data_IF_813327000310
#
_entry.id   IF_813327000310
#
_cell.length_a   1.000
_cell.length_b   1.000
_cell.length_c   1.000
_cell.angle_alpha   90.00
_cell.angle_beta   90.00
_cell.angle_gamma   90.00
#
_symmetry.space_group_name_H-M   'P 1'
#
loop_
_entity.id
_entity.type
_entity.pdbx_description
1 polymer ?
2 non-polymer ?
3 non-polymer ?
4 non-polymer ?
5 water ?
#
# COMPACT_ATOMS: atom_id res chain seq x y z
N UNK A 2 5.21 -10.76 -18.08
CA UNK A 2 6.26 -10.49 -17.10
C UNK A 2 6.17 -11.40 -15.88
N UNK A 3 7.28 -11.50 -15.19
CA UNK A 3 7.45 -12.32 -14.01
C UNK A 3 7.03 -11.58 -12.75
N UNK A 4 6.25 -12.26 -11.90
CA UNK A 4 5.82 -11.70 -10.61
C UNK A 4 6.77 -12.17 -9.50
N UNK A 5 6.97 -11.32 -8.47
CA UNK A 5 7.77 -11.69 -7.28
C UNK A 5 7.05 -11.17 -6.04
N UNK A 6 6.64 -12.06 -5.14
CA UNK A 6 6.02 -11.65 -3.89
C UNK A 6 7.12 -11.47 -2.85
N UNK A 7 7.36 -10.22 -2.46
CA UNK A 7 8.40 -9.83 -1.49
C UNK A 7 7.75 -9.46 -0.18
N UNK A 8 8.32 -9.92 0.94
CA UNK A 8 7.80 -9.60 2.26
C UNK A 8 8.88 -8.83 3.03
N UNK A 9 8.54 -7.64 3.54
CA UNK A 9 9.46 -6.81 4.32
C UNK A 9 9.11 -7.09 5.78
N UNK A 10 10.04 -7.73 6.53
CA UNK A 10 9.86 -8.12 7.94
C UNK A 10 10.93 -7.51 8.85
N UNK A 11 10.63 -7.45 10.15
CA UNK A 11 11.54 -6.89 11.13
C UNK A 11 10.79 -6.22 12.28
N UNK A 12 11.54 -5.90 13.35
CA UNK A 12 10.98 -5.28 14.57
C UNK A 12 10.29 -3.94 14.28
N UNK A 13 9.40 -3.52 15.19
CA UNK A 13 8.70 -2.25 15.06
C UNK A 13 9.64 -1.06 15.03
N UNK A 14 9.46 -0.17 14.06
CA UNK A 14 10.26 1.05 13.96
C UNK A 14 11.62 0.96 13.29
N UNK A 15 11.96 -0.22 12.71
CA UNK A 15 13.27 -0.36 12.03
C UNK A 15 13.36 0.41 10.70
N UNK A 16 12.22 0.71 10.10
CA UNK A 16 12.18 1.45 8.83
C UNK A 16 11.67 0.64 7.66
N UNK A 17 10.87 -0.39 7.92
CA UNK A 17 10.30 -1.24 6.86
C UNK A 17 9.43 -0.38 5.91
N UNK A 18 8.54 0.45 6.47
CA UNK A 18 7.67 1.32 5.70
C UNK A 18 8.47 2.43 5.03
N UNK A 19 9.39 3.07 5.76
CA UNK A 19 10.24 4.13 5.18
C UNK A 19 11.05 3.59 3.99
N UNK A 20 11.55 2.35 4.05
CA UNK A 20 12.29 1.76 2.92
C UNK A 20 11.39 1.49 1.70
N UNK A 21 10.22 0.88 1.93
CA UNK A 21 9.27 0.55 0.87
C UNK A 21 8.75 1.85 0.19
N UNK A 22 8.37 2.85 0.99
CA UNK A 22 7.89 4.14 0.48
C UNK A 22 8.99 4.90 -0.25
N UNK A 23 10.23 4.77 0.22
CA UNK A 23 11.38 5.39 -0.46
C UNK A 23 11.57 4.69 -1.83
N UNK A 24 11.45 3.36 -1.90
CA UNK A 24 11.57 2.63 -3.16
C UNK A 24 10.49 3.07 -4.18
N UNK A 25 9.26 3.15 -3.70
CA UNK A 25 8.04 3.35 -4.50
C UNK A 25 7.68 4.82 -4.78
N UNK A 26 7.89 5.73 -3.83
CA UNK A 26 7.53 7.15 -4.01
C UNK A 26 8.71 8.11 -4.06
N UNK A 27 9.95 7.65 -3.85
CA UNK A 27 11.12 8.53 -3.77
C UNK A 27 10.93 9.62 -2.72
N UNK A 28 10.34 9.23 -1.60
CA UNK A 28 10.00 10.14 -0.52
C UNK A 28 10.37 9.48 0.81
N UNK A 29 10.89 10.29 1.74
CA UNK A 29 11.26 9.81 3.07
C UNK A 29 10.16 10.16 4.08
N UNK A 30 9.59 9.13 4.71
CA UNK A 30 8.57 9.29 5.74
C UNK A 30 9.30 9.54 7.08
N UNK A 31 9.21 10.77 7.60
CA UNK A 31 9.85 11.17 8.85
C UNK A 31 9.01 10.79 10.10
N UNK A 32 7.69 10.76 9.97
CA UNK A 32 6.81 10.36 11.08
C UNK A 32 6.80 8.85 11.28
N UNK A 33 6.56 8.40 12.52
CA UNK A 33 6.41 6.98 12.80
C UNK A 33 4.91 6.63 12.93
N UNK A 34 4.33 5.99 11.89
CA UNK A 34 2.95 5.49 11.89
C UNK A 34 3.00 3.88 11.86
N UNK A 35 2.96 3.19 13.05
CA UNK A 35 2.98 1.69 13.11
C UNK A 35 2.04 1.07 12.08
N UNK A 36 2.59 0.22 11.19
CA UNK A 36 1.84 -0.43 10.11
C UNK A 36 0.99 -1.58 10.65
N UNK A 37 -0.18 -1.81 10.04
CA UNK A 37 -0.98 -3.00 10.32
C UNK A 37 -0.52 -3.95 9.17
N UNK A 38 -0.82 -3.58 7.92
CA UNK A 38 -0.34 -4.27 6.76
C UNK A 38 -0.70 -3.54 5.49
N UNK A 39 0.30 -3.16 4.71
CA UNK A 39 0.09 -2.49 3.42
C UNK A 39 0.73 -3.35 2.33
N UNK A 40 0.22 -3.21 1.10
CA UNK A 40 0.78 -3.93 -0.03
C UNK A 40 0.86 -3.01 -1.25
N UNK A 41 1.93 -3.17 -2.05
CA UNK A 41 2.16 -2.36 -3.23
C UNK A 41 2.55 -3.23 -4.42
N UNK A 42 2.05 -2.91 -5.61
CA UNK A 42 2.46 -3.62 -6.81
C UNK A 42 3.23 -2.62 -7.65
N UNK A 43 4.47 -2.95 -8.03
CA UNK A 43 5.30 -2.05 -8.78
C UNK A 43 6.00 -2.79 -9.92
N UNK A 44 6.00 -2.17 -11.10
CA UNK A 44 6.66 -2.71 -12.29
C UNK A 44 8.02 -2.00 -12.40
N UNK A 45 9.10 -2.79 -12.44
CA UNK A 45 10.47 -2.28 -12.53
C UNK A 45 11.23 -3.17 -13.53
N UNK A 46 12.28 -2.63 -14.14
CA UNK A 46 13.14 -3.44 -15.02
C UNK A 46 14.37 -3.86 -14.17
N UNK A 47 14.67 -5.18 -14.09
CA UNK A 47 15.85 -5.69 -13.36
C UNK A 47 16.64 -6.63 -14.30
N UNK A 48 17.86 -6.22 -14.66
CA UNK A 48 18.74 -6.97 -15.57
C UNK A 48 18.02 -7.27 -16.91
N UNK A 49 17.35 -6.26 -17.43
CA UNK A 49 16.58 -6.39 -18.66
C UNK A 49 15.32 -7.22 -18.58
N UNK A 50 14.96 -7.74 -17.41
CA UNK A 50 13.73 -8.53 -17.23
C UNK A 50 12.69 -7.61 -16.56
N UNK A 51 11.45 -7.51 -17.17
CA UNK A 51 10.37 -6.71 -16.59
C UNK A 51 9.83 -7.48 -15.41
N UNK A 52 9.82 -6.87 -14.22
CA UNK A 52 9.37 -7.54 -13.00
C UNK A 52 8.17 -6.84 -12.46
N UNK A 53 7.23 -7.65 -11.97
CA UNK A 53 6.09 -7.13 -11.26
C UNK A 53 6.30 -7.51 -9.77
N UNK A 54 6.66 -6.53 -8.95
CA UNK A 54 6.94 -6.76 -7.54
C UNK A 54 5.68 -6.54 -6.74
N UNK A 55 5.29 -7.54 -5.96
CA UNK A 55 4.12 -7.45 -5.07
C UNK A 55 4.76 -7.41 -3.66
N UNK A 56 4.94 -6.19 -3.14
CA UNK A 56 5.62 -5.96 -1.88
C UNK A 56 4.64 -5.87 -0.71
N UNK A 57 4.86 -6.72 0.29
CA UNK A 57 4.07 -6.73 1.51
C UNK A 57 4.85 -6.03 2.63
N UNK A 58 4.33 -4.89 3.10
CA UNK A 58 4.90 -4.11 4.18
C UNK A 58 4.16 -4.55 5.46
N UNK A 59 4.83 -5.37 6.29
CA UNK A 59 4.25 -6.03 7.46
C UNK A 59 4.38 -5.22 8.76
N UNK A 60 3.62 -5.65 9.78
CA UNK A 60 3.63 -5.04 11.11
C UNK A 60 4.82 -5.57 11.93
N UNK A 61 5.58 -4.66 12.49
CA UNK A 61 6.69 -5.03 13.37
C UNK A 61 6.25 -5.23 14.80
N UNK A 62 5.08 -4.68 15.18
CA UNK A 62 4.54 -4.79 16.53
C UNK A 62 4.26 -6.25 16.84
N UNK A 63 4.81 -6.71 17.96
CA UNK A 63 4.70 -8.10 18.41
C UNK A 63 3.27 -8.60 18.58
N UNK A 64 2.32 -7.72 18.84
CA UNK A 64 0.91 -8.14 18.96
C UNK A 64 0.32 -8.58 17.60
N UNK A 65 1.04 -8.32 16.48
CA UNK A 65 0.65 -8.81 15.17
C UNK A 65 1.46 -10.06 14.77
N UNK A 66 2.13 -10.73 15.73
CA UNK A 66 2.92 -11.94 15.43
C UNK A 66 2.07 -13.17 15.04
N UNK A 67 0.77 -13.00 14.75
CA UNK A 67 -0.12 -14.09 14.36
C UNK A 67 -0.43 -14.05 12.84
N UNK A 68 -0.36 -12.87 12.21
CA UNK A 68 -0.57 -12.73 10.74
C UNK A 68 0.60 -13.36 9.95
N UNK A 69 1.75 -13.57 10.61
CA UNK A 69 3.00 -14.00 10.02
C UNK A 69 2.98 -15.30 9.28
N UNK A 70 2.39 -16.31 9.85
CA UNK A 70 2.34 -17.63 9.26
C UNK A 70 1.78 -17.64 7.80
N UNK A 71 0.63 -17.00 7.56
CA UNK A 71 0.04 -16.98 6.22
C UNK A 71 0.97 -16.30 5.21
N UNK A 72 1.46 -15.10 5.52
CA UNK A 72 2.30 -14.35 4.58
C UNK A 72 3.70 -15.02 4.43
N UNK A 73 4.18 -15.77 5.43
CA UNK A 73 5.45 -16.48 5.31
C UNK A 73 5.34 -17.68 4.37
N UNK A 74 4.17 -18.33 4.34
CA UNK A 74 3.92 -19.43 3.40
C UNK A 74 3.88 -18.89 1.98
N UNK A 75 3.16 -17.79 1.76
CA UNK A 75 2.99 -17.23 0.42
C UNK A 75 4.20 -16.42 -0.12
N UNK A 76 4.91 -15.72 0.74
CA UNK A 76 6.07 -14.92 0.35
C UNK A 76 7.14 -15.73 -0.34
N UNK A 77 7.74 -15.16 -1.38
CA UNK A 77 8.80 -15.82 -2.13
C UNK A 77 10.20 -15.34 -1.71
N UNK A 78 10.28 -14.11 -1.20
CA UNK A 78 11.53 -13.53 -0.73
C UNK A 78 11.27 -12.68 0.48
N UNK A 79 12.23 -12.65 1.41
CA UNK A 79 12.07 -11.89 2.64
C UNK A 79 13.19 -10.89 2.86
N UNK A 80 12.81 -9.62 3.04
CA UNK A 80 13.72 -8.53 3.39
C UNK A 80 13.70 -8.43 4.92
N UNK A 81 14.72 -8.98 5.56
CA UNK A 81 14.83 -9.00 7.00
C UNK A 81 15.57 -7.76 7.45
N UNK A 82 14.81 -6.78 7.95
CA UNK A 82 15.32 -5.47 8.33
C UNK A 82 15.55 -5.34 9.82
N UNK A 83 16.68 -4.74 10.19
CA UNK A 83 16.98 -4.32 11.57
C UNK A 83 17.53 -2.88 11.47
N UNK A 84 17.51 -2.14 12.58
CA UNK A 84 18.09 -0.80 12.61
C UNK A 84 19.45 -0.90 13.28
N UNK A 85 20.48 -0.34 12.64
CA UNK A 85 21.85 -0.42 13.14
C UNK A 85 22.03 0.25 14.52
N UNK A 86 21.07 1.08 14.96
CA UNK A 86 21.10 1.75 16.26
C UNK A 86 20.16 1.05 17.29
N UNK A 87 19.65 -0.14 16.97
CA UNK A 87 18.75 -0.90 17.86
C UNK A 87 19.21 -2.34 17.91
N UNK A 88 19.95 -2.70 18.97
CA UNK A 88 20.49 -4.07 19.15
C UNK A 88 19.40 -5.12 19.24
N UNK A 89 18.27 -4.82 19.89
CA UNK A 89 17.15 -5.76 20.01
C UNK A 89 16.64 -6.11 18.61
N UNK A 90 16.49 -5.12 17.72
CA UNK A 90 16.02 -5.37 16.35
C UNK A 90 17.00 -6.31 15.60
N UNK A 91 18.29 -6.21 15.91
CA UNK A 91 19.31 -7.07 15.32
C UNK A 91 19.12 -8.53 15.82
N UNK A 92 18.92 -8.72 17.14
CA UNK A 92 18.64 -10.02 17.76
C UNK A 92 17.30 -10.60 17.25
N UNK A 93 16.31 -9.74 16.97
CA UNK A 93 15.01 -10.17 16.45
C UNK A 93 15.09 -10.78 15.05
N UNK A 94 16.15 -10.48 14.30
CA UNK A 94 16.37 -11.04 12.96
C UNK A 94 16.46 -12.56 13.03
N UNK A 95 17.14 -13.11 14.05
CA UNK A 95 17.33 -14.56 14.16
C UNK A 95 15.99 -15.23 14.31
N UNK A 96 15.12 -14.68 15.05
CA UNK A 96 13.75 -15.14 15.31
C UNK A 96 12.88 -15.09 14.04
N UNK A 97 12.98 -14.02 13.26
CA UNK A 97 12.21 -13.92 12.02
C UNK A 97 12.71 -14.99 11.03
N UNK A 98 14.03 -15.15 10.89
CA UNK A 98 14.60 -16.18 10.02
C UNK A 98 14.20 -17.61 10.45
N UNK A 99 14.25 -17.91 11.76
CA UNK A 99 13.86 -19.24 12.27
C UNK A 99 12.39 -19.52 11.97
N UNK A 100 11.53 -18.50 12.14
CA UNK A 100 10.12 -18.67 11.83
C UNK A 100 9.91 -18.94 10.33
N UNK A 101 10.60 -18.19 9.45
CA UNK A 101 10.44 -18.36 8.00
C UNK A 101 10.89 -19.79 7.60
N UNK A 102 12.01 -20.25 8.14
CA UNK A 102 12.52 -21.60 7.88
C UNK A 102 11.55 -22.69 8.36
N UNK A 103 10.91 -22.52 9.54
CA UNK A 103 9.93 -23.50 10.04
C UNK A 103 8.74 -23.55 9.07
N UNK A 104 8.12 -22.38 8.81
CA UNK A 104 6.94 -22.27 7.93
C UNK A 104 7.22 -22.82 6.51
N UNK A 105 8.39 -22.51 5.94
CA UNK A 105 8.74 -22.98 4.58
C UNK A 105 9.34 -24.41 4.57
N UNK A 106 9.67 -24.96 5.76
CA UNK A 106 10.34 -26.24 6.00
C UNK A 106 11.60 -26.33 5.13
N UNK A 107 12.37 -25.25 5.10
CA UNK A 107 13.52 -25.18 4.23
C UNK A 107 14.65 -24.35 4.81
N UNK A 108 15.86 -24.79 4.44
CA UNK A 108 17.12 -24.16 4.80
C UNK A 108 17.41 -22.95 3.94
N UNK A 109 17.10 -23.02 2.65
CA UNK A 109 17.37 -21.92 1.74
C UNK A 109 16.10 -21.25 1.26
N UNK A 110 15.72 -20.17 1.88
CA UNK A 110 14.61 -19.32 1.45
C UNK A 110 15.27 -17.99 0.91
N UNK A 111 14.92 -17.50 -0.33
CA UNK A 111 15.43 -16.17 -0.83
C UNK A 111 15.24 -15.12 0.25
N UNK A 112 16.35 -14.58 0.73
CA UNK A 112 16.34 -13.73 1.90
C UNK A 112 17.52 -12.74 1.82
N UNK A 113 17.30 -11.51 2.27
CA UNK A 113 18.36 -10.50 2.31
C UNK A 113 18.34 -9.85 3.70
N UNK A 114 19.54 -9.69 4.28
CA UNK A 114 19.68 -9.02 5.56
C UNK A 114 19.83 -7.53 5.30
N UNK A 115 19.05 -6.69 5.97
CA UNK A 115 19.12 -5.25 5.75
C UNK A 115 19.45 -4.49 7.06
N UNK A 116 20.54 -3.75 7.05
CA UNK A 116 20.95 -2.87 8.14
C UNK A 116 20.54 -1.45 7.80
N UNK A 117 19.38 -1.02 8.30
CA UNK A 117 18.83 0.29 8.01
C UNK A 117 19.25 1.39 9.03
N UNK A 118 19.08 2.65 8.61
CA UNK A 118 19.43 3.86 9.37
C UNK A 118 20.95 4.08 9.39
N UNK A 119 21.60 3.78 8.26
CA UNK A 119 23.05 3.95 8.04
C UNK A 119 23.50 5.42 8.07
N UNK A 120 22.56 6.35 7.98
CA UNK A 120 22.82 7.78 8.04
C UNK A 120 23.04 8.25 9.50
N UNK A 121 22.72 7.42 10.51
CA UNK A 121 22.87 7.80 11.93
C UNK A 121 24.32 7.62 12.57
N UNK A 122 24.77 8.65 13.37
CA UNK A 122 26.08 8.60 14.12
C UNK A 122 26.06 7.80 15.43
N UNK A 123 25.05 6.98 15.66
CA UNK A 123 24.84 6.26 16.93
C UNK A 123 24.58 4.75 16.78
N UNK A 124 25.36 4.10 15.91
CA UNK A 124 25.15 2.66 15.75
C UNK A 124 25.53 1.87 16.99
N UNK A 125 24.74 0.86 17.29
CA UNK A 125 24.97 -0.08 18.39
C UNK A 125 25.44 -1.45 17.83
N UNK A 126 25.22 -1.71 16.52
CA UNK A 126 25.60 -2.96 15.87
C UNK A 126 26.64 -2.59 14.84
N UNK A 127 27.86 -3.08 15.00
CA UNK A 127 28.90 -2.79 14.01
C UNK A 127 28.75 -3.73 12.83
N UNK A 128 29.21 -3.22 11.69
CA UNK A 128 29.14 -3.86 10.36
C UNK A 128 29.71 -5.30 10.40
N UNK A 129 30.70 -5.55 11.27
CA UNK A 129 31.32 -6.87 11.39
C UNK A 129 30.31 -7.91 11.87
N UNK A 130 29.55 -7.61 12.94
CA UNK A 130 28.52 -8.53 13.46
C UNK A 130 27.47 -8.82 12.37
N UNK A 131 27.04 -7.77 11.67
CA UNK A 131 26.03 -7.86 10.63
C UNK A 131 26.52 -8.77 9.46
N UNK A 132 27.74 -8.50 8.95
CA UNK A 132 28.34 -9.28 7.86
C UNK A 132 28.47 -10.75 8.30
N UNK A 133 28.94 -11.00 9.53
CA UNK A 133 29.09 -12.35 10.06
C UNK A 133 27.73 -13.06 10.19
N UNK A 134 26.67 -12.36 10.66
CA UNK A 134 25.34 -12.98 10.76
C UNK A 134 24.82 -13.42 9.37
N UNK A 135 24.89 -12.54 8.39
CA UNK A 135 24.46 -12.83 7.02
C UNK A 135 25.30 -13.98 6.43
N UNK A 136 26.60 -13.94 6.68
CA UNK A 136 27.57 -14.98 6.27
C UNK A 136 27.13 -16.34 6.84
N UNK A 137 26.75 -16.37 8.12
CA UNK A 137 26.30 -17.60 8.78
C UNK A 137 25.01 -18.16 8.16
N UNK A 138 24.13 -17.28 7.65
CA UNK A 138 22.90 -17.72 6.98
C UNK A 138 23.08 -18.07 5.50
N UNK A 139 24.17 -17.60 4.91
CA UNK A 139 24.45 -17.73 3.50
C UNK A 139 23.60 -16.77 2.69
N UNK A 140 23.38 -15.51 3.19
CA UNK A 140 22.57 -14.49 2.47
C UNK A 140 23.31 -13.10 2.26
N UNK A 141 22.93 -12.34 1.18
CA UNK A 141 23.44 -10.95 0.98
C UNK A 141 23.10 -10.05 2.18
N UNK A 142 24.00 -9.14 2.54
CA UNK A 142 23.78 -8.15 3.59
C UNK A 142 23.88 -6.83 2.89
N UNK A 143 22.82 -6.00 3.03
CA UNK A 143 22.79 -4.68 2.43
C UNK A 143 22.64 -3.62 3.49
N UNK A 144 23.43 -2.63 3.48
CA UNK A 144 23.42 -1.46 4.39
C UNK A 144 22.53 -0.43 3.69
N UNK A 145 21.51 0.08 4.39
CA UNK A 145 20.60 1.05 3.79
C UNK A 145 20.32 2.27 4.68
N UNK A 146 19.73 3.29 4.05
CA UNK A 146 19.17 4.46 4.71
C UNK A 146 17.93 4.86 3.92
N UNK A 147 16.76 4.76 4.52
CA UNK A 147 15.53 5.23 3.88
C UNK A 147 15.58 6.77 3.74
N UNK A 148 16.32 7.47 4.61
CA UNK A 148 16.48 8.92 4.59
C UNK A 148 17.30 9.42 3.37
N UNK A 149 18.48 8.82 3.11
CA UNK A 149 19.33 9.25 1.98
C UNK A 149 19.07 8.45 0.69
N UNK A 150 18.27 7.36 0.79
CA UNK A 150 17.96 6.39 -0.26
C UNK A 150 19.14 5.42 -0.49
N UNK A 151 20.24 5.49 0.30
CA UNK A 151 21.37 4.57 0.18
C UNK A 151 20.90 3.11 0.28
N UNK A 152 21.33 2.30 -0.68
CA UNK A 152 21.08 0.87 -0.75
C UNK A 152 19.64 0.41 -0.86
N UNK A 153 18.67 1.33 -0.98
CA UNK A 153 17.26 0.94 -1.09
C UNK A 153 17.01 0.02 -2.30
N UNK A 154 17.37 0.48 -3.51
CA UNK A 154 17.19 -0.31 -4.75
C UNK A 154 18.00 -1.59 -4.63
N UNK A 155 19.27 -1.50 -4.15
CA UNK A 155 20.09 -2.70 -3.93
C UNK A 155 19.39 -3.76 -3.07
N UNK A 156 18.69 -3.33 -2.01
CA UNK A 156 18.04 -4.27 -1.12
C UNK A 156 16.91 -5.08 -1.79
N UNK A 157 15.95 -4.39 -2.36
CA UNK A 157 14.85 -5.02 -3.05
C UNK A 157 15.32 -5.78 -4.31
N UNK A 158 16.20 -5.18 -5.12
CA UNK A 158 16.69 -5.80 -6.36
C UNK A 158 17.58 -7.01 -6.10
N UNK A 159 18.36 -6.98 -5.02
CA UNK A 159 19.15 -8.15 -4.65
C UNK A 159 18.20 -9.29 -4.26
N UNK A 160 17.10 -8.97 -3.53
CA UNK A 160 16.14 -9.99 -3.16
C UNK A 160 15.50 -10.66 -4.39
N UNK A 161 15.13 -9.86 -5.39
CA UNK A 161 14.57 -10.37 -6.65
C UNK A 161 15.58 -11.32 -7.33
N UNK A 162 16.84 -10.90 -7.40
CA UNK A 162 17.93 -11.72 -7.94
C UNK A 162 18.08 -13.04 -7.15
N UNK A 163 17.94 -12.99 -5.82
CA UNK A 163 17.98 -14.19 -4.98
C UNK A 163 16.83 -15.15 -5.33
N UNK A 164 15.63 -14.60 -5.59
CA UNK A 164 14.46 -15.41 -5.95
C UNK A 164 14.66 -16.05 -7.32
N UNK A 165 15.14 -15.24 -8.25
CA UNK A 165 15.38 -15.69 -9.63
C UNK A 165 16.39 -16.85 -9.66
N UNK A 166 17.47 -16.75 -8.87
CA UNK A 166 18.48 -17.82 -8.78
C UNK A 166 17.86 -19.07 -8.20
N UNK A 167 17.09 -18.90 -7.12
CA UNK A 167 16.42 -19.99 -6.42
C UNK A 167 15.47 -20.76 -7.38
N UNK A 168 14.69 -20.02 -8.19
CA UNK A 168 13.76 -20.61 -9.14
C UNK A 168 14.52 -21.42 -10.22
N UNK A 169 15.58 -20.80 -10.78
CA UNK A 169 16.45 -21.41 -11.79
C UNK A 169 17.15 -22.69 -11.22
N UNK A 170 17.42 -22.71 -9.87
CA UNK A 170 18.14 -23.76 -9.10
C UNK A 170 17.26 -24.97 -8.78
N UNK A 171 16.06 -24.70 -8.29
CA UNK A 171 15.06 -25.69 -7.86
C UNK A 171 14.65 -26.58 -9.04
N UNK B 2 -13.25 -5.65 16.17
CA UNK B 2 -13.63 -4.38 15.53
C UNK B 2 -14.25 -4.58 14.15
N UNK B 3 -14.93 -3.54 13.63
CA UNK B 3 -15.58 -3.70 12.33
C UNK B 3 -14.63 -3.36 11.20
N UNK B 4 -14.68 -4.16 10.13
CA UNK B 4 -13.83 -3.95 8.97
C UNK B 4 -14.65 -3.43 7.82
N UNK B 5 -14.07 -2.55 7.01
CA UNK B 5 -14.75 -1.98 5.86
C UNK B 5 -13.81 -2.03 4.67
N UNK B 6 -14.19 -2.75 3.61
CA UNK B 6 -13.43 -2.84 2.36
C UNK B 6 -13.84 -1.65 1.46
N UNK B 7 -12.96 -0.65 1.33
CA UNK B 7 -13.23 0.53 0.52
C UNK B 7 -12.41 0.46 -0.77
N UNK B 8 -13.03 0.79 -1.89
CA UNK B 8 -12.35 0.77 -3.18
C UNK B 8 -12.36 2.19 -3.72
N UNK B 9 -11.18 2.73 -4.06
CA UNK B 9 -11.04 4.07 -4.63
C UNK B 9 -10.92 3.85 -6.14
N UNK B 10 -11.94 4.31 -6.91
CA UNK B 10 -12.00 4.16 -8.38
C UNK B 10 -12.12 5.50 -9.09
N UNK B 11 -11.78 5.51 -10.37
CA UNK B 11 -11.81 6.72 -11.19
C UNK B 11 -10.74 6.73 -12.27
N UNK B 12 -10.86 7.67 -13.22
CA UNK B 12 -9.93 7.80 -14.35
C UNK B 12 -8.48 8.04 -13.91
N UNK B 13 -7.52 7.74 -14.78
CA UNK B 13 -6.11 7.93 -14.50
C UNK B 13 -5.77 9.38 -14.22
N UNK B 14 -5.07 9.63 -13.12
CA UNK B 14 -4.62 10.97 -12.77
C UNK B 14 -5.60 11.87 -12.03
N UNK B 15 -6.76 11.35 -11.63
CA UNK B 15 -7.75 12.18 -10.90
C UNK B 15 -7.33 12.49 -9.46
N UNK B 16 -6.44 11.69 -8.88
CA UNK B 16 -5.94 11.90 -7.52
C UNK B 16 -6.35 10.84 -6.53
N UNK B 17 -6.63 9.61 -7.00
CA UNK B 17 -7.02 8.50 -6.13
C UNK B 17 -5.90 8.17 -5.13
N UNK B 18 -4.66 8.09 -5.62
CA UNK B 18 -3.51 7.82 -4.79
C UNK B 18 -3.19 9.01 -3.88
N UNK B 19 -3.19 10.24 -4.43
CA UNK B 19 -2.94 11.44 -3.63
C UNK B 19 -3.97 11.56 -2.48
N UNK B 20 -5.25 11.20 -2.71
CA UNK B 20 -6.25 11.26 -1.64
C UNK B 20 -6.01 10.19 -0.55
N UNK B 21 -5.75 8.95 -0.97
CA UNK B 21 -5.49 7.83 -0.04
C UNK B 21 -4.22 8.12 0.80
N UNK B 22 -3.14 8.55 0.14
CA UNK B 22 -1.87 8.88 0.82
C UNK B 22 -2.03 10.08 1.75
N UNK B 23 -2.85 11.04 1.37
CA UNK B 23 -3.15 12.20 2.21
C UNK B 23 -3.92 11.72 3.48
N UNK B 24 -4.90 10.82 3.31
CA UNK B 24 -5.65 10.26 4.44
C UNK B 24 -4.71 9.52 5.43
N UNK B 25 -3.94 8.61 4.87
CA UNK B 25 -3.03 7.67 5.54
C UNK B 25 -1.71 8.31 6.09
N UNK B 26 -0.99 9.13 5.31
CA UNK B 26 0.33 9.69 5.70
C UNK B 26 0.37 11.18 6.00
N UNK B 27 -0.76 11.89 5.81
CA UNK B 27 -0.82 13.36 5.99
C UNK B 27 0.25 14.04 5.11
N UNK B 28 0.40 13.52 3.89
CA UNK B 28 1.39 13.99 2.95
C UNK B 28 0.76 14.08 1.55
N UNK B 29 1.16 15.11 0.80
CA UNK B 29 0.67 15.32 -0.57
C UNK B 29 1.71 14.85 -1.58
N UNK B 30 1.32 13.87 -2.41
CA UNK B 30 2.19 13.34 -3.47
C UNK B 30 2.03 14.27 -4.69
N UNK B 31 3.09 15.03 -5.02
CA UNK B 31 3.07 15.98 -6.13
C UNK B 31 3.37 15.30 -7.48
N UNK B 32 4.20 14.25 -7.50
CA UNK B 32 4.49 13.52 -8.74
C UNK B 32 3.37 12.59 -9.15
N UNK B 33 3.26 12.32 -10.45
CA UNK B 33 2.28 11.36 -10.94
C UNK B 33 2.96 9.99 -11.24
N UNK B 34 2.73 9.01 -10.36
CA UNK B 34 3.18 7.62 -10.50
C UNK B 34 1.90 6.67 -10.72
N UNK B 35 1.49 6.42 -12.02
CA UNK B 35 0.32 5.53 -12.33
C UNK B 35 0.34 4.26 -11.49
N UNK B 36 -0.74 4.04 -10.73
CA UNK B 36 -0.87 2.88 -9.83
C UNK B 36 -1.19 1.61 -10.61
N UNK B 37 -0.69 0.45 -10.14
CA UNK B 37 -1.11 -0.86 -10.68
C UNK B 37 -2.22 -1.24 -9.68
N UNK B 38 -1.84 -1.45 -8.41
CA UNK B 38 -2.79 -1.67 -7.33
C UNK B 38 -2.11 -1.74 -5.98
N UNK B 39 -2.50 -0.83 -5.08
CA UNK B 39 -1.96 -0.79 -3.71
C UNK B 39 -3.11 -0.99 -2.73
N UNK B 40 -2.79 -1.47 -1.53
CA UNK B 40 -3.80 -1.65 -0.49
C UNK B 40 -3.24 -1.22 0.86
N UNK B 41 -4.08 -0.60 1.69
CA UNK B 41 -3.70 -0.10 3.00
C UNK B 41 -4.70 -0.52 4.07
N UNK B 42 -4.23 -1.00 5.23
CA UNK B 42 -5.11 -1.34 6.36
C UNK B 42 -4.86 -0.30 7.44
N UNK B 43 -5.89 0.47 7.77
CA UNK B 43 -5.79 1.56 8.70
C UNK B 43 -6.89 1.51 9.75
N UNK B 44 -6.53 1.76 11.00
CA UNK B 44 -7.46 1.78 12.11
C UNK B 44 -7.76 3.25 12.44
N UNK B 45 -9.04 3.60 12.45
CA UNK B 45 -9.49 4.96 12.72
C UNK B 45 -10.71 4.87 13.62
N UNK B 46 -11.01 5.95 14.33
CA UNK B 46 -12.24 5.99 15.13
C UNK B 46 -13.25 6.89 14.39
N UNK B 47 -14.43 6.34 14.11
CA UNK B 47 -15.52 7.04 13.40
C UNK B 47 -16.79 6.99 14.25
N UNK B 48 -17.26 8.16 14.72
CA UNK B 48 -18.45 8.28 15.57
C UNK B 48 -18.27 7.47 16.84
N UNK B 49 -17.08 7.57 17.42
CA UNK B 49 -16.75 6.84 18.62
C UNK B 49 -16.54 5.35 18.44
N UNK B 50 -16.72 4.79 17.22
CA UNK B 50 -16.51 3.36 16.96
C UNK B 50 -15.17 3.15 16.24
N UNK B 51 -14.45 2.11 16.60
CA UNK B 51 -13.18 1.75 16.00
C UNK B 51 -13.46 0.95 14.70
N UNK B 52 -12.86 1.44 13.62
CA UNK B 52 -12.97 0.86 12.29
C UNK B 52 -11.64 0.42 11.76
N UNK B 53 -11.63 -0.72 11.08
CA UNK B 53 -10.48 -1.18 10.37
C UNK B 53 -10.79 -0.99 8.87
N UNK B 54 -10.18 0.01 8.25
CA UNK B 54 -10.41 0.32 6.84
C UNK B 54 -9.39 -0.40 5.99
N UNK B 55 -9.87 -1.20 5.05
CA UNK B 55 -9.02 -1.93 4.11
C UNK B 55 -9.26 -1.19 2.78
N UNK B 56 -8.38 -0.22 2.48
CA UNK B 56 -8.51 0.66 1.32
C UNK B 56 -7.76 0.11 0.13
N UNK B 57 -8.47 -0.09 -0.99
CA UNK B 57 -7.88 -0.52 -2.24
C UNK B 57 -7.72 0.68 -3.17
N UNK B 58 -6.47 1.03 -3.49
CA UNK B 58 -6.13 2.12 -4.39
C UNK B 58 -5.91 1.47 -5.78
N UNK B 59 -6.89 1.63 -6.68
CA UNK B 59 -6.94 0.96 -7.98
C UNK B 59 -6.29 1.76 -9.12
N UNK B 60 -6.06 1.08 -10.26
CA UNK B 60 -5.48 1.66 -11.46
C UNK B 60 -6.54 2.40 -12.27
N UNK B 61 -6.27 3.65 -12.62
CA UNK B 61 -7.17 4.42 -13.46
C UNK B 61 -6.92 4.19 -14.94
N UNK B 62 -5.72 3.68 -15.30
CA UNK B 62 -5.35 3.41 -16.68
C UNK B 62 -6.29 2.37 -17.27
N UNK B 63 -6.87 2.70 -18.41
CA UNK B 63 -7.86 1.85 -19.08
C UNK B 63 -7.37 0.46 -19.44
N UNK B 64 -6.06 0.28 -19.63
CA UNK B 64 -5.50 -1.05 -19.91
C UNK B 64 -5.60 -1.99 -18.69
N UNK B 65 -5.95 -1.45 -17.50
CA UNK B 65 -6.20 -2.28 -16.31
C UNK B 65 -7.70 -2.48 -16.09
N UNK B 66 -8.57 -2.19 -17.08
CA UNK B 66 -10.02 -2.35 -16.94
C UNK B 66 -10.49 -3.83 -16.82
N UNK B 67 -9.56 -4.80 -16.62
CA UNK B 67 -9.89 -6.20 -16.48
C UNK B 67 -9.80 -6.67 -15.02
N UNK B 68 -8.96 -6.00 -14.18
CA UNK B 68 -8.85 -6.31 -12.73
C UNK B 68 -10.14 -5.92 -11.95
N UNK B 69 -10.94 -5.05 -12.55
CA UNK B 69 -12.09 -4.43 -11.91
C UNK B 69 -13.16 -5.38 -11.38
N UNK B 70 -13.54 -6.44 -12.12
CA UNK B 70 -14.64 -7.33 -11.70
C UNK B 70 -14.46 -7.93 -10.32
N UNK B 71 -13.28 -8.51 -10.08
CA UNK B 71 -13.01 -9.19 -8.83
C UNK B 71 -12.99 -8.23 -7.62
N UNK B 72 -12.38 -7.02 -7.74
CA UNK B 72 -12.40 -6.06 -6.62
C UNK B 72 -13.79 -5.41 -6.47
N UNK B 73 -14.58 -5.32 -7.56
CA UNK B 73 -15.95 -4.79 -7.46
C UNK B 73 -16.87 -5.78 -6.73
N UNK B 74 -16.62 -7.08 -6.82
CA UNK B 74 -17.40 -8.06 -6.07
C UNK B 74 -17.03 -8.01 -4.56
N UNK B 75 -15.73 -7.91 -4.23
CA UNK B 75 -15.29 -7.88 -2.83
C UNK B 75 -15.55 -6.54 -2.13
N UNK B 76 -15.40 -5.43 -2.84
CA UNK B 76 -15.56 -4.10 -2.27
C UNK B 76 -16.93 -3.87 -1.65
N UNK B 77 -16.95 -3.21 -0.50
CA UNK B 77 -18.19 -2.90 0.21
C UNK B 77 -18.62 -1.46 -0.02
N UNK B 78 -17.68 -0.57 -0.32
CA UNK B 78 -17.96 0.83 -0.60
C UNK B 78 -17.05 1.33 -1.68
N UNK B 79 -17.55 2.23 -2.52
CA UNK B 79 -16.75 2.76 -3.62
C UNK B 79 -16.66 4.28 -3.60
N UNK B 80 -15.43 4.79 -3.59
CA UNK B 80 -15.12 6.20 -3.68
C UNK B 80 -14.89 6.49 -5.18
N UNK B 81 -15.90 7.06 -5.83
CA UNK B 81 -15.86 7.36 -7.24
C UNK B 81 -15.31 8.75 -7.43
N UNK B 82 -14.05 8.83 -7.84
CA UNK B 82 -13.32 10.09 -7.93
C UNK B 82 -13.22 10.58 -9.38
N UNK B 83 -13.44 11.89 -9.56
CA UNK B 83 -13.18 12.61 -10.82
C UNK B 83 -12.41 13.89 -10.44
N UNK B 84 -11.74 14.50 -11.41
CA UNK B 84 -11.05 15.77 -11.18
C UNK B 84 -11.93 16.89 -11.74
N UNK B 85 -12.18 17.91 -10.94
CA UNK B 85 -13.08 19.02 -11.33
C UNK B 85 -12.56 19.80 -12.55
N UNK B 86 -11.26 19.63 -12.92
CA UNK B 86 -10.66 20.30 -14.08
C UNK B 86 -10.55 19.30 -15.28
N UNK B 87 -11.19 18.12 -15.21
CA UNK B 87 -11.13 17.11 -16.28
C UNK B 87 -12.53 16.58 -16.52
N UNK B 88 -13.20 17.12 -17.57
CA UNK B 88 -14.56 16.72 -17.94
C UNK B 88 -14.69 15.24 -18.30
N UNK B 89 -13.67 14.66 -18.95
CA UNK B 89 -13.69 13.24 -19.31
C UNK B 89 -13.76 12.38 -18.03
N UNK B 90 -12.98 12.74 -17.00
CA UNK B 90 -12.99 11.98 -15.76
C UNK B 90 -14.39 12.05 -15.10
N UNK B 91 -15.11 13.16 -15.30
CA UNK B 91 -16.47 13.32 -14.79
C UNK B 91 -17.44 12.37 -15.54
N UNK B 92 -17.33 12.30 -16.87
CA UNK B 92 -18.10 11.37 -17.72
C UNK B 92 -17.75 9.90 -17.41
N UNK B 93 -16.48 9.62 -17.06
CA UNK B 93 -16.04 8.26 -16.71
C UNK B 93 -16.70 7.73 -15.42
N UNK B 94 -17.20 8.63 -14.57
CA UNK B 94 -17.88 8.22 -13.34
C UNK B 94 -19.11 7.36 -13.65
N UNK B 95 -19.88 7.72 -14.69
CA UNK B 95 -21.11 7.00 -15.02
C UNK B 95 -20.78 5.55 -15.35
N UNK B 96 -19.76 5.34 -16.06
CA UNK B 96 -19.23 4.05 -16.49
C UNK B 96 -18.76 3.19 -15.31
N UNK B 97 -18.06 3.81 -14.34
CA UNK B 97 -17.60 3.08 -13.17
C UNK B 97 -18.83 2.64 -12.34
N UNK B 98 -19.79 3.57 -12.13
CA UNK B 98 -21.01 3.25 -11.39
C UNK B 98 -21.84 2.12 -12.08
N UNK B 99 -22.00 2.18 -13.42
CA UNK B 99 -22.75 1.16 -14.15
C UNK B 99 -22.07 -0.20 -14.02
N UNK B 100 -20.73 -0.22 -14.08
CA UNK B 100 -20.01 -1.48 -13.93
C UNK B 100 -20.20 -2.05 -12.50
N UNK B 101 -20.12 -1.21 -11.47
CA UNK B 101 -20.27 -1.66 -10.08
C UNK B 101 -21.67 -2.24 -9.87
N UNK B 102 -22.70 -1.56 -10.41
CA UNK B 102 -24.08 -2.06 -10.32
C UNK B 102 -24.28 -3.41 -11.02
N UNK B 103 -23.64 -3.58 -12.17
CA UNK B 103 -23.73 -4.82 -12.94
C UNK B 103 -23.07 -5.98 -12.17
N UNK B 104 -21.83 -5.80 -11.70
CA UNK B 104 -21.07 -6.80 -10.94
C UNK B 104 -21.77 -7.18 -9.61
N UNK B 105 -22.34 -6.21 -8.94
CA UNK B 105 -22.96 -6.45 -7.65
C UNK B 105 -24.46 -6.76 -7.77
N UNK B 106 -25.01 -6.71 -8.99
CA UNK B 106 -26.41 -6.93 -9.35
C UNK B 106 -27.30 -6.17 -8.40
N UNK B 107 -26.92 -4.91 -8.13
CA UNK B 107 -27.65 -4.14 -7.16
C UNK B 107 -27.73 -2.66 -7.52
N UNK B 108 -28.84 -2.08 -7.12
CA UNK B 108 -29.17 -0.67 -7.34
C UNK B 108 -28.49 0.21 -6.32
N UNK B 109 -28.43 -0.26 -5.07
CA UNK B 109 -27.87 0.51 -3.97
C UNK B 109 -26.59 -0.14 -3.46
N UNK B 110 -25.46 0.38 -3.93
CA UNK B 110 -24.16 -0.02 -3.45
C UNK B 110 -23.60 1.24 -2.63
N UNK B 111 -23.13 1.09 -1.36
CA UNK B 111 -22.47 2.21 -0.61
C UNK B 111 -21.43 2.87 -1.53
N UNK B 112 -21.68 4.15 -1.85
CA UNK B 112 -20.90 4.84 -2.86
C UNK B 112 -20.88 6.34 -2.56
N UNK B 113 -19.75 6.99 -2.82
CA UNK B 113 -19.63 8.43 -2.62
C UNK B 113 -18.99 9.03 -3.87
N UNK B 114 -19.57 10.14 -4.34
CA UNK B 114 -19.02 10.87 -5.49
C UNK B 114 -17.98 11.86 -4.97
N UNK B 115 -16.77 11.87 -5.55
CA UNK B 115 -15.72 12.78 -5.11
C UNK B 115 -15.23 13.68 -6.24
N UNK B 116 -15.33 14.99 -6.00
CA UNK B 116 -14.81 16.02 -6.90
C UNK B 116 -13.48 16.51 -6.36
N UNK B 117 -12.38 15.94 -6.88
CA UNK B 117 -11.03 16.26 -6.43
C UNK B 117 -10.35 17.42 -7.20
N UNK B 118 -9.30 17.99 -6.60
CA UNK B 118 -8.51 19.10 -7.13
C UNK B 118 -9.29 20.43 -6.99
N UNK B 119 -10.02 20.57 -5.87
CA UNK B 119 -10.80 21.77 -5.52
C UNK B 119 -9.94 23.01 -5.27
N UNK B 120 -8.64 22.81 -5.10
CA UNK B 120 -7.69 23.90 -4.88
C UNK B 120 -7.34 24.60 -6.21
N UNK B 121 -7.69 24.00 -7.38
CA UNK B 121 -7.38 24.58 -8.70
C UNK B 121 -8.38 25.70 -9.20
N UNK B 122 -7.81 26.83 -9.74
CA UNK B 122 -8.62 27.95 -10.35
C UNK B 122 -9.12 27.69 -11.78
N UNK B 123 -9.12 26.45 -12.24
CA UNK B 123 -9.45 26.08 -13.63
C UNK B 123 -10.47 24.94 -13.78
N UNK B 124 -11.54 24.98 -12.97
CA UNK B 124 -12.53 23.92 -13.07
C UNK B 124 -13.29 23.94 -14.39
N UNK B 125 -13.56 22.75 -14.91
CA UNK B 125 -14.34 22.53 -16.12
C UNK B 125 -15.73 21.94 -15.77
N UNK B 126 -15.91 21.40 -14.55
CA UNK B 126 -17.16 20.82 -14.10
C UNK B 126 -17.60 21.69 -12.95
N UNK B 127 -18.73 22.39 -13.08
CA UNK B 127 -19.22 23.22 -11.99
C UNK B 127 -19.96 22.31 -10.98
N UNK B 128 -19.96 22.79 -9.75
CA UNK B 128 -20.52 22.13 -8.56
C UNK B 128 -21.99 21.68 -8.79
N UNK B 129 -22.73 22.44 -9.59
CA UNK B 129 -24.12 22.14 -9.87
C UNK B 129 -24.27 20.81 -10.64
N UNK B 130 -23.47 20.60 -11.69
CA UNK B 130 -23.52 19.31 -12.45
C UNK B 130 -23.17 18.14 -11.53
N UNK B 131 -22.14 18.33 -10.70
CA UNK B 131 -21.66 17.30 -9.77
C UNK B 131 -22.77 16.94 -8.74
N UNK B 132 -23.38 17.96 -8.11
CA UNK B 132 -24.44 17.77 -7.13
C UNK B 132 -25.63 17.05 -7.79
N UNK B 133 -26.00 17.47 -9.02
CA UNK B 133 -27.10 16.84 -9.76
C UNK B 133 -26.80 15.38 -10.11
N UNK B 134 -25.56 15.06 -10.52
CA UNK B 134 -25.20 13.67 -10.82
C UNK B 134 -25.33 12.77 -9.58
N UNK B 135 -24.78 13.20 -8.46
CA UNK B 135 -24.85 12.47 -7.19
C UNK B 135 -26.32 12.33 -6.73
N UNK B 136 -27.09 13.42 -6.88
CA UNK B 136 -28.53 13.46 -6.57
C UNK B 136 -29.27 12.39 -7.40
N UNK B 137 -28.94 12.28 -8.69
CA UNK B 137 -29.56 11.27 -9.57
C UNK B 137 -29.23 9.84 -9.17
N UNK B 138 -28.03 9.61 -8.57
CA UNK B 138 -27.65 8.26 -8.10
C UNK B 138 -28.17 7.96 -6.69
N UNK B 139 -28.54 9.01 -5.95
CA UNK B 139 -28.94 8.91 -4.56
C UNK B 139 -27.73 8.70 -3.67
N UNK B 140 -26.59 9.39 -3.96
CA UNK B 140 -25.35 9.26 -3.13
C UNK B 140 -24.75 10.65 -2.65
N UNK B 141 -24.03 10.67 -1.49
CA UNK B 141 -23.29 11.89 -1.03
C UNK B 141 -22.28 12.35 -2.09
N UNK B 142 -22.09 13.68 -2.21
CA UNK B 142 -21.08 14.25 -3.09
C UNK B 142 -20.15 15.03 -2.17
N UNK B 143 -18.83 14.80 -2.28
CA UNK B 143 -17.85 15.50 -1.46
C UNK B 143 -16.86 16.17 -2.38
N UNK B 144 -16.54 17.41 -2.08
CA UNK B 144 -15.55 18.19 -2.79
C UNK B 144 -14.26 18.05 -2.02
N UNK B 145 -13.17 17.67 -2.70
CA UNK B 145 -11.90 17.44 -2.01
C UNK B 145 -10.69 18.09 -2.71
N UNK B 146 -9.59 18.14 -1.96
CA UNK B 146 -8.28 18.52 -2.46
C UNK B 146 -7.26 17.67 -1.71
N UNK B 147 -6.55 16.80 -2.40
CA UNK B 147 -5.47 16.02 -1.79
C UNK B 147 -4.30 16.96 -1.39
N UNK B 148 -4.16 18.11 -2.09
CA UNK B 148 -3.12 19.10 -1.82
C UNK B 148 -3.34 19.85 -0.48
N UNK B 149 -4.56 20.36 -0.24
CA UNK B 149 -4.82 21.09 1.02
C UNK B 149 -5.41 20.21 2.16
N UNK B 150 -5.80 18.96 1.82
CA UNK B 150 -6.46 17.97 2.69
C UNK B 150 -7.97 18.29 2.84
N UNK B 151 -8.51 19.30 2.12
CA UNK B 151 -9.93 19.62 2.16
C UNK B 151 -10.77 18.38 1.80
N UNK B 152 -11.76 18.09 2.63
CA UNK B 152 -12.73 17.02 2.43
C UNK B 152 -12.21 15.60 2.37
N UNK B 153 -10.89 15.38 2.58
CA UNK B 153 -10.33 14.02 2.52
C UNK B 153 -10.99 13.09 3.54
N UNK B 154 -10.97 13.46 4.84
CA UNK B 154 -11.57 12.66 5.91
C UNK B 154 -13.07 12.53 5.64
N UNK B 155 -13.74 13.64 5.26
CA UNK B 155 -15.18 13.58 4.91
C UNK B 155 -15.49 12.55 3.85
N UNK B 156 -14.63 12.41 2.82
CA UNK B 156 -14.89 11.47 1.74
C UNK B 156 -14.87 9.99 2.20
N UNK B 157 -13.76 9.59 2.80
CA UNK B 157 -13.64 8.23 3.30
C UNK B 157 -14.62 7.94 4.46
N UNK B 158 -14.77 8.88 5.41
CA UNK B 158 -15.66 8.68 6.56
C UNK B 158 -17.12 8.68 6.19
N UNK B 159 -17.51 9.48 5.18
CA UNK B 159 -18.88 9.42 4.68
C UNK B 159 -19.14 8.06 4.05
N UNK B 160 -18.15 7.51 3.30
CA UNK B 160 -18.31 6.20 2.70
C UNK B 160 -18.52 5.11 3.76
N UNK B 161 -17.76 5.15 4.85
CA UNK B 161 -17.89 4.21 5.97
C UNK B 161 -19.31 4.31 6.57
N UNK B 162 -19.78 5.54 6.79
CA UNK B 162 -21.13 5.80 7.28
C UNK B 162 -22.19 5.25 6.31
N UNK B 163 -21.96 5.35 4.99
CA UNK B 163 -22.86 4.79 3.97
C UNK B 163 -22.93 3.26 4.09
N UNK B 164 -21.79 2.61 4.31
CA UNK B 164 -21.76 1.13 4.44
C UNK B 164 -22.44 0.73 5.75
N UNK B 165 -22.15 1.45 6.84
CA UNK B 165 -22.74 1.17 8.16
C UNK B 165 -24.27 1.26 8.08
N UNK B 166 -24.81 2.27 7.39
CA UNK B 166 -26.27 2.42 7.22
C UNK B 166 -26.83 1.26 6.42
N UNK B 167 -26.15 0.93 5.32
CA UNK B 167 -26.53 -0.16 4.42
C UNK B 167 -26.61 -1.50 5.18
N UNK B 168 -25.63 -1.76 6.02
CA UNK B 168 -25.57 -2.99 6.82
C UNK B 168 -26.72 -3.04 7.85
N UNK B 169 -26.93 -1.93 8.58
CA UNK B 169 -27.98 -1.76 9.60
C UNK B 169 -29.36 -2.06 9.04
N UNK B 170 -29.60 -1.87 7.77
CA UNK B 170 -30.89 -2.26 7.16
C UNK B 170 -31.33 -3.71 7.54
#
# INVERSE_FOLDING_TARGET
GMTEYKLVVVGAGGVGKSALTIQLIQNHFVDEYDPTIEDSYRKQVVIDGETCLLDILDTAGREEYSAMRDQYMRTGEGFLCVFAINNSKSFADINLYREQIKRVKDSDDVPMVLVGNKSDLPTRTVDTKQAHELAKSYGIPFIETSAKTRQGVEDAFYTLVREIRQYRMKKLN
GMTEYKLVVVGAGGVGKSALTIQLIQNHFVDEYDPTIEDSYRKQVVIDGETCLLDILDTAGREEYSAMRDQYMRTGEGFLCVFAINNSKSFADINLYREQIKRVKDSDDVPMVLVGNKSDLPTRTVDTKQAHELAKSYGIPFIETSAKTRQGVEDAFYTLVREIRQYRMKKLN
#
